data_IF_826699745219
#
_entry.id   IF_826699745219
#
_cell.length_a   1.000
_cell.length_b   1.000
_cell.length_c   1.000
_cell.angle_alpha   90.00
_cell.angle_beta   90.00
_cell.angle_gamma   90.00
#
_symmetry.space_group_name_H-M   'P 1'
#
loop_
_entity.id
_entity.type
_entity.pdbx_description
1 polymer ?
#
# COMPACT_ATOMS: atom_id res chain seq x y z
N UNK A 1 -18.67 13.23 19.16
CA UNK A 1 -18.47 14.06 18.20
C UNK A 1 -19.75 13.31 17.44
N UNK A 2 -20.95 14.69 16.98
CA UNK A 2 -21.83 14.58 16.68
C UNK A 2 -21.27 14.11 15.03
N UNK A 3 -21.23 13.00 14.46
CA UNK A 3 -21.08 12.92 13.17
C UNK A 3 -22.16 12.68 12.62
N UNK A 4 -22.45 13.91 11.42
CA UNK A 4 -23.65 13.23 10.22
C UNK A 4 -22.86 12.72 9.52
N UNK A 5 -24.22 12.00 8.80
CA UNK A 5 -23.83 11.29 7.84
C UNK A 5 -24.97 11.32 6.83
N UNK A 6 -24.41 11.80 5.50
CA UNK A 6 -25.21 12.39 4.23
C UNK A 6 -25.49 11.16 4.13
N UNK A 7 -27.01 11.22 3.16
CA UNK A 7 -27.41 9.67 2.60
C UNK A 7 -26.51 9.07 1.47
N UNK A 8 -26.02 9.71 0.45
CA UNK A 8 -25.39 9.92 -0.81
C UNK A 8 -24.14 10.91 -0.89
N UNK A 9 -23.12 10.58 -1.60
CA UNK A 9 -21.60 10.89 -1.89
C UNK A 9 -22.16 12.66 -2.31
N UNK A 10 -23.01 12.27 -3.36
CA UNK A 10 -23.95 14.20 -3.53
C UNK A 10 -24.19 14.82 -2.64
N UNK A 11 -24.92 14.12 -1.63
CA UNK A 11 -25.68 14.91 -0.46
C UNK A 11 -24.09 15.59 0.70
N UNK A 12 -23.16 14.36 0.79
CA UNK A 12 -21.94 14.89 1.41
C UNK A 12 -21.47 16.40 0.76
N UNK A 13 -21.29 16.04 -0.91
CA UNK A 13 -20.55 17.41 -1.75
C UNK A 13 -21.09 18.77 -1.15
N UNK A 14 -22.45 18.65 -1.10
CA UNK A 14 -22.96 19.83 -0.99
C UNK A 14 -22.74 20.29 0.03
N UNK A 15 -22.25 20.13 1.31
CA UNK A 15 -22.04 20.39 2.61
C UNK A 15 -20.86 20.39 3.24
N UNK A 16 -19.86 20.29 2.34
CA UNK A 16 -18.17 20.48 2.86
C UNK A 16 -17.52 21.31 1.69
N UNK A 17 -16.03 21.45 1.91
CA UNK A 17 -15.89 22.30 2.01
C UNK A 17 -13.76 21.43 1.72
N UNK A 18 -14.06 20.31 2.16
CA UNK A 18 -13.30 19.00 1.65
C UNK A 18 -13.22 18.08 1.91
N UNK A 19 -13.22 16.92 0.63
CA UNK A 19 -13.52 15.44 1.00
C UNK A 19 -12.41 14.50 0.80
N UNK A 20 -11.92 14.43 2.05
CA UNK A 20 -11.11 12.36 1.95
C UNK A 20 -11.81 11.12 1.64
N UNK A 21 -11.51 10.90 0.61
CA UNK A 21 -11.46 9.70 -0.04
C UNK A 21 -10.47 8.44 0.28
N UNK A 22 -11.17 7.36 0.30
CA UNK A 22 -10.30 6.31 0.72
C UNK A 22 -11.13 5.19 -0.03
N UNK A 23 -10.73 4.74 -1.02
CA UNK A 23 -11.62 3.52 -2.11
C UNK A 23 -10.76 2.24 -2.53
N UNK A 24 -11.42 1.24 -3.07
CA UNK A 24 -10.57 0.26 -3.22
C UNK A 24 -9.69 0.13 -4.63
N UNK A 25 -10.47 0.71 -5.84
CA UNK A 25 -9.88 0.26 -7.04
C UNK A 25 -9.95 2.01 -7.51
N UNK A 26 -9.59 2.07 -8.77
CA UNK A 26 -9.56 2.98 -9.90
C UNK A 26 -10.76 3.35 -9.92
N UNK A 27 -11.79 2.01 -10.22
CA UNK A 27 -12.61 2.44 -10.74
C UNK A 27 -13.42 3.02 -9.79
N UNK A 28 -13.42 3.18 -8.54
CA UNK A 28 -14.56 3.33 -7.41
C UNK A 28 -13.77 5.08 -7.23
N UNK A 29 -13.02 5.26 -7.34
CA UNK A 29 -12.30 7.01 -7.20
C UNK A 29 -12.71 7.88 -8.26
N UNK A 30 -12.85 7.28 -9.69
CA UNK A 30 -13.69 8.02 -10.79
C UNK A 30 -15.42 8.10 -10.25
N UNK A 31 -16.04 6.91 -10.28
CA UNK A 31 -17.07 6.79 -9.43
C UNK A 31 -17.82 8.15 -8.27
N UNK A 32 -16.60 7.72 -7.28
CA UNK A 32 -17.42 8.75 -6.21
C UNK A 32 -16.50 10.14 -6.48
N UNK A 33 -15.58 10.95 -7.52
CA UNK A 33 -15.29 12.23 -8.02
C UNK A 33 -16.38 12.56 -8.89
N UNK A 34 -17.06 11.57 -9.84
CA UNK A 34 -17.91 12.05 -10.59
C UNK A 34 -19.54 12.12 -10.28
N UNK A 35 -19.93 11.72 -9.09
CA UNK A 35 -20.55 11.66 -7.97
C UNK A 35 -20.47 13.43 -7.25
N UNK A 36 -18.91 13.63 -6.76
CA UNK A 36 -18.91 15.18 -5.99
C UNK A 36 -18.87 16.31 -7.06
N UNK A 37 -18.48 16.05 -8.73
CA UNK A 37 -18.38 17.03 -9.06
C UNK A 37 -19.90 17.66 -9.47
N UNK A 38 -20.69 16.66 -9.23
CA UNK A 38 -22.37 17.45 -9.42
C UNK A 38 -22.69 18.56 -8.08
N UNK A 39 -21.97 18.25 -6.98
CA UNK A 39 -22.61 18.96 -5.94
C UNK A 39 -21.25 20.08 -4.93
N UNK A 40 -20.09 19.95 -5.07
CA UNK A 40 -18.58 20.38 -4.42
C UNK A 40 -18.99 21.95 -5.26
N UNK A 41 -18.95 23.02 -4.08
CA UNK A 41 -18.63 24.47 -4.13
C UNK A 41 -17.11 24.27 -5.17
N UNK A 42 -17.46 25.47 -5.80
CA UNK A 42 -16.09 26.16 -6.45
C UNK A 42 -14.91 26.93 -5.33
N UNK A 43 -13.80 26.05 -5.14
CA UNK A 43 -12.63 26.46 -4.13
C UNK A 43 -12.75 24.97 -3.40
N UNK A 44 -13.40 24.09 -3.32
CA UNK A 44 -13.50 22.66 -2.47
C UNK A 44 -12.22 21.76 -3.00
N UNK A 45 -11.78 21.00 -1.97
CA UNK A 45 -10.57 20.12 -2.20
C UNK A 45 -11.09 18.83 -1.83
N UNK A 46 -10.66 17.96 -2.61
CA UNK A 46 -10.57 16.40 -2.73
C UNK A 46 -9.48 15.86 -2.28
N UNK A 47 -9.41 15.18 -1.54
CA UNK A 47 -8.41 14.23 -0.72
C UNK A 47 -8.27 12.79 -0.90
N UNK A 48 -7.98 12.48 -2.14
CA UNK A 48 -7.55 11.08 -2.21
C UNK A 48 -6.27 10.00 -1.60
N UNK A 49 -7.21 9.27 -0.62
CA UNK A 49 -5.99 8.75 0.44
C UNK A 49 -6.01 7.28 -0.35
N UNK A 50 -6.64 6.86 -1.38
CA UNK A 50 -6.45 5.81 -2.52
C UNK A 50 -5.32 5.47 -2.71
N UNK A 51 -4.87 4.11 -3.11
CA UNK A 51 -3.81 3.78 -3.67
C UNK A 51 -4.10 3.36 -5.07
N UNK A 52 -4.17 3.93 -6.19
CA UNK A 52 -4.58 3.72 -7.22
C UNK A 52 -3.55 4.25 -8.46
N UNK A 53 -3.81 4.28 -9.92
CA UNK A 53 -3.32 4.10 -11.26
C UNK A 53 -2.49 6.26 -10.77
N UNK A 54 -1.30 5.96 -11.10
CA UNK A 54 -1.12 7.63 -11.19
C UNK A 54 -2.25 8.73 -12.34
N UNK A 55 -2.75 8.18 -13.10
CA UNK A 55 -3.56 8.20 -14.55
C UNK A 55 -4.84 8.77 -14.07
N UNK A 56 -5.76 7.71 -13.05
CA UNK A 56 -6.58 7.81 -12.63
C UNK A 56 -6.84 8.88 -11.39
N UNK A 57 -5.47 9.46 -10.84
CA UNK A 57 -5.65 10.87 -10.02
C UNK A 57 -5.67 11.74 -11.01
N UNK A 58 -4.66 12.03 -12.68
CA UNK A 58 -5.02 13.00 -13.16
C UNK A 58 -6.13 13.14 -14.00
N UNK A 59 -6.92 11.91 -13.96
CA UNK A 59 -8.12 11.81 -15.02
C UNK A 59 -9.57 12.66 -13.55
N UNK A 60 -9.16 12.68 -12.16
CA UNK A 60 -10.20 12.37 -11.15
C UNK A 60 -9.49 14.28 -11.20
N UNK A 61 -8.50 14.74 -11.48
CA UNK A 61 -8.32 16.10 -10.95
C UNK A 61 -9.25 17.22 -12.97
N UNK A 62 -8.39 16.20 -13.93
CA UNK A 62 -9.31 16.88 -15.08
C UNK A 62 -10.94 17.18 -15.24
N UNK A 63 -11.21 15.61 -14.64
CA UNK A 63 -12.81 16.15 -14.18
C UNK A 63 -13.34 16.90 -13.17
N UNK A 64 -12.54 17.39 -12.08
CA UNK A 64 -13.07 18.42 -11.00
C UNK A 64 -12.46 19.92 -11.58
N UNK A 65 -11.63 19.80 -11.99
CA UNK A 65 -10.91 21.40 -12.32
C UNK A 65 -11.72 22.17 -13.18
N UNK A 66 -12.93 22.09 -14.38
CA UNK A 66 -13.83 23.14 -14.95
C UNK A 66 -14.88 23.60 -13.78
N UNK A 67 -14.81 22.45 -12.51
CA UNK A 67 -15.82 23.49 -11.50
C UNK A 67 -15.05 24.35 -10.44
N UNK A 68 -14.04 24.30 -10.96
CA UNK A 68 -12.79 24.89 -9.80
C UNK A 68 -12.75 24.45 -8.32
N UNK A 69 -12.68 23.03 -8.25
CA UNK A 69 -12.91 22.07 -7.03
C UNK A 69 -11.40 21.35 -7.69
N UNK A 70 -9.98 21.63 -6.42
CA UNK A 70 -8.99 21.09 -6.39
C UNK A 70 -8.86 19.35 -6.59
N UNK A 71 -8.03 18.95 -6.89
CA UNK A 71 -7.87 17.42 -6.49
C UNK A 71 -6.23 17.42 -5.78
N UNK A 72 -5.90 16.44 -4.80
CA UNK A 72 -5.20 15.91 -4.46
C UNK A 72 -4.51 14.66 -4.42
N UNK A 73 -4.11 13.67 -4.84
CA UNK A 73 -3.65 12.54 -4.67
C UNK A 73 -3.12 12.18 -3.70
N UNK A 74 -3.30 11.56 -2.13
CA UNK A 74 -2.61 11.69 -1.22
C UNK A 74 -2.46 10.33 -0.59
N UNK A 75 -1.92 9.21 -1.36
CA UNK A 75 -1.88 7.89 -0.72
C UNK A 75 -1.22 7.95 0.74
N UNK A 76 -1.24 6.65 1.24
CA UNK A 76 -0.72 6.28 2.65
C UNK A 76 0.24 5.21 2.99
N UNK A 77 0.72 5.56 3.59
CA UNK A 77 1.85 4.06 4.57
C UNK A 77 1.66 4.36 6.23
N UNK A 78 1.88 3.28 6.34
CA UNK A 78 1.57 2.90 8.03
C UNK A 78 0.52 2.10 8.88
N UNK A 79 0.10 1.38 7.35
CA UNK A 79 -1.18 0.56 7.79
C UNK A 79 -2.05 1.16 9.00
N UNK A 80 -2.94 -0.20 9.32
CA UNK A 80 -4.30 0.60 10.51
C UNK A 80 -3.45 1.06 11.75
N UNK A 81 -2.07 0.17 11.81
CA UNK A 81 -2.02 0.96 13.18
C UNK A 81 -1.48 2.51 13.13
N UNK A 82 -0.78 3.02 12.10
CA UNK A 82 -0.41 4.51 11.60
C UNK A 82 -1.92 5.17 11.28
N UNK A 83 -2.84 4.59 10.58
CA UNK A 83 -4.46 5.27 10.83
C UNK A 83 -4.88 5.56 11.64
N UNK A 84 -4.61 4.44 13.18
CA UNK A 84 -5.28 4.55 14.49
C UNK A 84 -4.89 5.52 14.85
N UNK A 85 -3.44 5.62 15.05
CA UNK A 85 -2.57 7.03 15.97
C UNK A 85 -2.25 7.72 15.44
N UNK A 86 -2.79 7.85 14.15
CA UNK A 86 -2.37 9.45 13.56
C UNK A 86 -0.94 9.64 13.17
N UNK A 87 -0.51 8.61 13.04
CA UNK A 87 1.03 8.78 12.01
C UNK A 87 1.45 8.46 11.11
N UNK A 88 0.39 8.21 10.30
CA UNK A 88 0.65 7.84 8.75
C UNK A 88 1.56 8.65 7.89
N UNK A 89 2.55 8.13 7.08
CA UNK A 89 3.39 8.65 6.09
C UNK A 89 2.82 8.93 5.07
N UNK A 90 2.23 10.49 4.62
CA UNK A 90 1.24 10.53 3.48
C UNK A 90 2.02 11.55 2.54
N UNK A 91 1.82 11.14 1.10
CA UNK A 91 2.81 10.86 0.25
C UNK A 91 1.53 12.61 -0.61
N UNK A 92 1.87 12.90 -1.18
CA UNK A 92 0.82 14.03 -2.07
C UNK A 92 1.59 14.61 -3.32
N UNK A 93 0.38 14.57 -4.19
CA UNK A 93 0.28 14.95 -5.44
C UNK A 93 -0.62 16.09 -5.51
N UNK A 94 -0.26 17.19 -6.10
CA UNK A 94 -0.76 18.21 -6.90
C UNK A 94 -0.64 19.67 -6.91
N UNK A 95 -1.36 20.48 -6.80
CA UNK A 95 -0.57 22.28 -7.05
C UNK A 95 -0.16 22.66 -5.59
N UNK A 96 0.64 23.32 -5.67
CA UNK A 96 1.72 23.65 -4.49
C UNK A 96 0.41 24.73 -3.40
N UNK A 97 -0.62 25.32 -4.34
CA UNK A 97 -1.31 26.03 -3.30
C UNK A 97 -2.41 24.94 -2.82
N UNK A 98 -3.25 23.82 -3.29
CA UNK A 98 -3.97 23.07 -3.21
C UNK A 98 -3.07 22.24 -1.62
N UNK A 99 -1.99 22.30 -2.01
CA UNK A 99 -1.40 21.23 -0.71
C UNK A 99 -1.12 21.80 0.63
N UNK A 100 -0.67 23.33 0.95
CA UNK A 100 -0.97 24.48 1.78
C UNK A 100 -2.09 24.80 2.24
N UNK A 101 -3.23 24.08 1.49
CA UNK A 101 -4.41 24.42 1.97
C UNK A 101 -4.86 23.32 2.76
N UNK A 102 -4.30 21.65 2.10
CA UNK A 102 -4.78 20.49 2.94
C UNK A 102 -3.68 20.36 3.85
N UNK A 103 -3.07 20.97 4.08
CA UNK A 103 -1.97 20.63 5.44
C UNK A 103 -2.88 20.59 6.83
N UNK A 104 -3.56 21.25 6.82
CA UNK A 104 -4.39 21.12 8.11
C UNK A 104 -5.21 19.79 8.57
N UNK A 105 -5.69 19.64 7.48
CA UNK A 105 -6.54 17.96 6.96
C UNK A 105 -5.50 16.90 7.27
N UNK A 106 -4.56 17.00 6.67
CA UNK A 106 -3.52 15.68 6.09
C UNK A 106 -3.15 16.23 7.65
N UNK A 107 -2.25 16.81 8.14
CA UNK A 107 -1.76 16.69 9.69
C UNK A 107 -2.66 16.08 10.48
N UNK A 108 -3.81 16.31 10.64
CA UNK A 108 -4.54 15.27 11.54
C UNK A 108 -4.92 13.74 11.45
N UNK A 109 -3.84 13.22 10.27
CA UNK A 109 -4.11 12.10 9.96
C UNK A 109 -2.69 11.34 9.86
N UNK A 110 -1.48 12.17 9.37
CA UNK A 110 -0.10 11.79 8.89
C UNK A 110 0.72 12.68 10.12
N UNK A 111 1.72 12.00 10.80
CA UNK A 111 3.14 12.92 10.96
C UNK A 111 3.93 12.87 10.21
N UNK A 112 4.08 12.38 8.62
CA UNK A 112 5.04 12.79 7.77
C UNK A 112 4.08 13.29 6.45
N UNK A 113 4.05 14.59 6.28
CA UNK A 113 3.32 15.06 4.94
C UNK A 113 4.05 15.94 3.98
N UNK A 114 4.37 14.80 2.92
CA UNK A 114 5.31 15.14 1.83
C UNK A 114 4.60 15.42 0.70
N UNK A 115 4.52 16.80 -0.08
CA UNK A 115 4.39 17.23 -1.30
C UNK A 115 5.70 16.68 -2.37
N UNK A 116 5.37 15.87 -3.66
CA UNK A 116 5.82 14.94 -4.55
C UNK A 116 6.22 15.64 -5.85
N UNK A 117 5.41 16.69 -5.76
CA UNK A 117 4.93 17.57 -7.34
C UNK A 117 3.16 17.12 -7.49
N UNK A 118 3.38 17.32 -8.89
CA UNK A 118 2.06 17.53 -9.72
C UNK A 118 1.30 16.23 -9.52
N UNK A 119 -0.11 16.62 -9.97
CA UNK A 119 -0.62 15.66 -9.24
C UNK A 119 -0.31 14.36 -10.51
N UNK A 120 -0.77 12.68 -9.35
CA UNK A 120 0.09 11.63 -9.60
C UNK A 120 1.44 11.10 -9.00
N UNK A 121 2.08 12.47 -8.59
CA UNK A 121 3.45 12.30 -8.01
C UNK A 121 3.06 11.40 -6.87
N UNK A 122 2.36 11.59 -5.81
CA UNK A 122 1.80 11.03 -4.54
C UNK A 122 1.40 9.57 -5.08
N UNK A 123 0.70 9.05 -6.26
CA UNK A 123 0.61 7.87 -6.40
C UNK A 123 1.93 7.07 -7.12
N UNK A 124 3.18 8.02 -7.45
CA UNK A 124 4.20 7.61 -8.13
C UNK A 124 5.04 7.23 -6.80
N UNK A 125 5.01 8.29 -5.93
CA UNK A 125 5.82 7.61 -4.56
C UNK A 125 5.22 6.67 -3.65
N UNK A 126 3.97 6.43 -3.75
CA UNK A 126 3.41 5.07 -3.28
C UNK A 126 3.91 3.92 -3.92
N UNK A 127 3.52 3.97 -5.08
CA UNK A 127 4.44 2.71 -6.15
C UNK A 127 5.82 2.54 -5.86
N UNK A 128 6.25 3.61 -5.71
CA UNK A 128 8.20 3.21 -5.09
C UNK A 128 8.06 2.94 -3.67
N UNK A 129 7.49 3.26 -2.89
CA UNK A 129 7.12 2.12 -1.42
C UNK A 129 6.53 0.57 -1.38
N UNK A 130 5.77 0.59 -2.39
CA UNK A 130 5.05 -0.42 -2.89
C UNK A 130 6.37 -1.74 -2.99
N UNK A 131 7.24 -1.09 -4.18
CA UNK A 131 8.50 -2.03 -5.18
C UNK A 131 9.36 -2.77 -3.86
N UNK A 132 9.37 -1.38 -2.90
CA UNK A 132 10.53 -1.53 -1.90
C UNK A 132 9.80 -2.36 -0.07
N UNK A 133 8.52 -2.52 -0.01
CA UNK A 133 7.71 -3.60 0.47
C UNK A 133 8.03 -4.95 -0.33
N UNK A 134 7.92 -4.86 -1.44
CA UNK A 134 8.20 -6.18 -1.89
C UNK A 134 8.87 -6.63 -1.54
N UNK A 135 10.34 -5.92 -1.91
CA UNK A 135 11.58 -6.62 -2.14
C UNK A 135 11.58 -7.29 -0.67
N UNK A 136 11.20 -6.03 0.43
CA UNK A 136 11.95 -6.56 1.64
C UNK A 136 10.74 -7.91 2.37
N UNK A 137 9.84 -7.25 1.71
CA UNK A 137 8.99 -9.19 2.27
C UNK A 137 9.37 -10.59 1.86
N UNK A 138 10.19 -10.48 0.90
CA UNK A 138 10.68 -11.74 0.23
C UNK A 138 11.90 -11.74 0.91
N UNK A 139 12.72 -10.66 1.16
CA UNK A 139 14.24 -11.15 1.71
C UNK A 139 14.13 -11.41 3.11
N UNK A 140 12.86 -10.44 3.90
CA UNK A 140 12.58 -11.24 5.14
C UNK A 140 11.89 -12.71 5.27
N UNK A 141 11.05 -13.21 4.25
CA UNK A 141 10.47 -13.91 4.50
C UNK A 141 11.08 -15.44 3.80
N UNK A 142 11.72 -15.04 2.75
CA UNK A 142 13.08 -16.12 2.88
C UNK A 142 14.40 -16.69 4.36
N UNK A 143 14.87 -15.47 4.22
CA UNK A 143 15.73 -15.45 5.19
C UNK A 143 14.87 -16.14 6.66
N UNK A 144 14.11 -15.77 7.00
CA UNK A 144 13.48 -16.68 8.39
C UNK A 144 13.06 -17.73 8.03
N UNK A 145 12.83 -18.31 6.72
CA UNK A 145 12.62 -20.07 6.74
C UNK A 145 13.87 -20.49 6.66
N UNK A 146 15.18 -19.75 5.82
CA UNK A 146 16.47 -20.18 5.86
C UNK A 146 16.87 -20.58 7.53
N UNK A 147 16.65 -19.24 8.25
CA UNK A 147 16.62 -19.56 9.92
C UNK A 147 15.62 -20.72 10.27
N UNK A 148 14.58 -20.52 10.09
CA UNK A 148 14.26 -22.42 10.75
C UNK A 148 14.77 -23.37 10.23
N UNK A 149 15.18 -23.94 9.08
CA UNK A 149 15.80 -24.82 8.50
C UNK A 149 16.92 -25.52 9.14
N UNK A 150 17.65 -23.96 9.69
CA UNK A 150 18.87 -24.13 10.20
C UNK A 150 18.72 -24.61 11.98
N UNK A 151 17.51 -24.53 12.01
CA UNK A 151 17.32 -24.71 13.64
C UNK A 151 17.74 -23.88 14.45
N UNK A 152 17.47 -22.48 13.93
CA UNK A 152 17.84 -21.36 14.81
C UNK A 152 16.64 -21.12 15.32
N UNK A 153 16.54 -20.75 16.88
CA UNK A 153 15.32 -19.84 17.64
C UNK A 153 15.00 -18.88 16.90
N UNK A 154 14.22 -19.05 16.48
CA UNK A 154 13.53 -18.03 15.75
C UNK A 154 12.76 -16.28 16.36
N UNK A 155 12.81 -16.53 17.86
CA UNK A 155 12.54 -15.43 18.48
C UNK A 155 13.90 -14.38 18.85
N UNK A 156 14.84 -15.43 18.94
CA UNK A 156 16.19 -14.78 19.35
C UNK A 156 16.72 -14.30 17.95
N UNK A 157 16.54 -14.59 16.83
CA UNK A 157 16.62 -14.13 15.44
C UNK A 157 16.07 -12.59 15.11
N UNK A 158 14.67 -12.65 15.40
CA UNK A 158 13.76 -11.27 15.56
C UNK A 158 14.44 -10.18 16.67
N UNK A 159 14.68 -10.94 17.41
CA UNK A 159 15.40 -9.83 18.75
C UNK A 159 16.79 -9.10 18.53
N UNK A 160 17.21 -10.22 17.51
CA UNK A 160 19.13 -9.87 17.39
C UNK A 160 19.10 -8.60 15.94
N UNK A 161 18.59 -9.29 15.40
CA UNK A 161 18.83 -8.97 13.70
C UNK A 161 17.82 -7.69 13.49
N UNK A 162 16.70 -7.58 14.03
CA UNK A 162 16.08 -6.28 14.36
C UNK A 162 16.84 -5.11 14.54
N UNK A 163 17.42 -4.96 15.62
CA UNK A 163 18.97 -4.26 15.86
C UNK A 163 20.02 -3.96 14.80
N UNK A 164 19.59 -5.00 13.65
CA UNK A 164 20.75 -4.81 12.37
C UNK A 164 20.80 -4.15 11.23
N UNK A 165 21.61 -3.92 10.46
CA UNK A 165 21.71 -3.79 8.99
C UNK A 165 20.80 -4.42 8.15
N UNK A 166 20.13 -5.39 8.68
CA UNK A 166 18.93 -6.76 7.80
C UNK A 166 18.10 -6.13 8.57
N UNK A 167 17.41 -5.02 9.26
CA UNK A 167 16.52 -4.81 9.56
C UNK A 167 15.27 -4.24 9.24
N UNK A 168 14.48 -4.00 8.79
CA UNK A 168 13.59 -3.18 8.53
C UNK A 168 11.84 -2.98 9.32
N UNK A 169 11.06 -1.97 9.51
CA UNK A 169 10.13 -2.26 10.01
C UNK A 169 8.79 -3.22 9.74
N UNK A 170 8.94 -3.81 8.64
CA UNK A 170 8.22 -5.05 8.37
C UNK A 170 9.13 -6.33 9.06
N UNK A 171 10.63 -6.39 8.96
CA UNK A 171 10.83 -7.30 9.68
C UNK A 171 10.38 -7.45 11.36
N UNK A 172 10.41 -5.78 12.17
CA UNK A 172 10.37 -6.07 13.43
C UNK A 172 8.81 -6.51 13.69
N UNK A 173 8.13 -5.89 12.92
CA UNK A 173 6.77 -5.85 13.32
C UNK A 173 6.01 -7.11 12.80
N UNK A 174 6.13 -7.94 11.54
CA UNK A 174 5.29 -8.74 10.67
C UNK A 174 6.20 -10.13 10.87
N UNK A 175 7.58 -10.62 11.44
CA UNK A 175 8.25 -11.76 11.63
C UNK A 175 8.02 -12.22 13.16
N UNK A 176 7.26 -12.04 13.91
CA UNK A 176 6.90 -12.48 14.95
C UNK A 176 5.27 -13.19 14.54
N UNK A 177 4.97 -12.80 13.45
CA UNK A 177 4.03 -13.54 12.95
C UNK A 177 4.12 -14.91 12.48
N UNK A 178 5.12 -14.30 11.64
CA UNK A 178 5.63 -15.86 11.00
C UNK A 178 6.41 -16.95 12.43
N UNK A 179 7.07 -16.52 13.22
CA UNK A 179 7.68 -17.45 14.60
C UNK A 179 6.27 -18.08 14.84
N UNK A 180 4.88 -17.38 15.15
CA UNK A 180 3.63 -17.83 15.72
C UNK A 180 3.35 -18.66 14.41
N UNK A 181 3.70 -18.94 12.99
CA UNK A 181 2.71 -19.27 11.94
C UNK A 181 1.39 -18.75 12.19
N UNK A 182 1.04 -17.61 12.86
CA UNK A 182 -0.33 -16.71 12.40
C UNK A 182 -0.54 -15.80 12.20
N UNK A 183 -0.82 -15.12 11.10
CA UNK A 183 -0.87 -14.66 9.97
C UNK A 183 -2.48 -13.14 9.68
N UNK A 184 -2.40 -12.53 11.35
CA UNK A 184 -3.52 -11.74 11.01
C UNK A 184 -3.43 -11.03 9.96
N UNK A 185 -4.38 -10.66 9.76
CA UNK A 185 -4.31 -9.01 8.46
C UNK A 185 -4.08 -7.72 9.42
N UNK A 186 -2.70 -7.47 8.94
CA UNK A 186 -2.58 -5.88 8.82
C UNK A 186 -2.23 -5.19 7.76
N UNK A 187 -1.48 -6.26 6.37
CA UNK A 187 -1.75 -5.66 5.58
C UNK A 187 -2.01 -6.95 4.45
N UNK A 188 -3.39 -6.71 3.64
CA UNK A 188 -3.73 -8.35 2.99
C UNK A 188 -2.85 -8.69 2.09
N UNK A 189 -2.46 -9.96 1.60
CA UNK A 189 -2.05 -10.44 0.55
C UNK A 189 -2.40 -10.11 -0.84
N UNK A 190 -4.51 -9.74 -1.00
CA UNK A 190 -4.30 -9.35 -2.12
C UNK A 190 -4.54 -7.94 -2.29
N UNK A 191 -4.31 -7.21 -1.63
CA UNK A 191 -4.22 -5.83 -1.22
C UNK A 191 -2.58 -5.28 -1.90
N UNK A 192 -1.84 -5.83 -1.86
CA UNK A 192 -0.89 -5.78 -1.95
C UNK A 192 -0.31 -6.53 -3.53
N UNK A 193 -0.98 -7.16 -3.66
CA UNK A 193 -1.23 -7.84 -5.56
C UNK A 193 -1.58 -6.64 -6.00
N UNK A 194 -2.70 -6.07 -5.44
CA UNK A 194 -3.49 -4.89 -6.30
C UNK A 194 -2.37 -3.91 -6.49
N UNK A 195 -1.91 -3.34 -5.54
CA UNK A 195 -0.87 -2.15 -5.85
C UNK A 195 0.40 -2.53 -6.51
N UNK A 196 1.06 -4.25 -6.62
CA UNK A 196 2.25 -4.53 -7.09
C UNK A 196 1.75 -4.32 -8.80
N UNK A 197 0.55 -4.66 -9.01
CA UNK A 197 0.20 -4.63 -10.75
C UNK A 197 0.33 -3.24 -10.86
N UNK A 198 -0.48 -2.47 -10.26
CA UNK A 198 -0.19 -0.85 -10.64
C UNK A 198 1.44 -0.56 -10.43
N UNK A 199 1.98 -0.90 -9.97
CA UNK A 199 3.39 -0.90 -9.92
C UNK A 199 4.01 -0.87 -11.32
N UNK A 200 3.56 -2.45 -11.57
CA UNK A 200 3.86 -2.94 -12.87
C UNK A 200 3.46 -2.07 -14.38
N UNK A 201 2.19 -1.91 -14.15
CA UNK A 201 1.30 -1.06 -14.89
C UNK A 201 2.33 -0.07 -15.21
N UNK A 202 2.64 1.06 -14.50
CA UNK A 202 3.08 2.10 -14.27
C UNK A 202 4.63 1.82 -14.89
N UNK A 203 5.48 0.85 -14.77
CA UNK A 203 6.77 0.67 -15.19
C UNK A 203 6.43 0.05 -16.63
N UNK A 204 5.54 -0.83 -17.00
CA UNK A 204 5.84 -0.96 -18.15
C UNK A 204 4.87 0.31 -19.64
N UNK A 205 4.81 1.32 -18.36
CA UNK A 205 4.95 2.87 -19.85
C UNK A 205 6.16 2.82 -20.25
N UNK A 206 6.78 2.48 -19.02
CA UNK A 206 8.48 2.76 -19.72
C UNK A 206 9.42 1.88 -20.82
N UNK A 207 8.60 0.81 -20.73
CA UNK A 207 9.28 -0.77 -21.36
C UNK A 207 9.88 -1.56 -20.70
N UNK A 208 9.64 -1.26 -19.07
CA UNK A 208 10.64 -2.20 -18.37
C UNK A 208 9.40 -2.80 -17.26
N UNK A 209 10.14 -3.94 -17.33
CA UNK A 209 9.24 -4.91 -16.10
C UNK A 209 10.34 -4.68 -14.96
N UNK A 210 9.79 -5.06 -14.02
CA UNK A 210 10.14 -5.22 -12.32
C UNK A 210 10.58 -6.37 -11.53
N UNK A 211 11.67 -6.71 -11.73
CA UNK A 211 11.91 -8.58 -11.59
C UNK A 211 11.20 -8.66 -9.90
N UNK A 212 11.42 -7.57 -9.37
CA UNK A 212 11.61 -8.16 -7.64
C UNK A 212 9.51 -7.98 -7.51
N UNK A 213 9.09 -7.36 -8.45
CA UNK A 213 7.65 -7.34 -8.71
C UNK A 213 7.14 -7.90 -9.17
N UNK A 214 7.36 -9.09 -10.17
CA UNK A 214 6.99 -10.02 -11.25
C UNK A 214 6.86 -10.90 -10.34
N UNK A 215 8.34 -11.07 -9.58
CA UNK A 215 8.48 -12.66 -8.35
C UNK A 215 7.41 -12.30 -7.38
N UNK A 216 7.17 -11.41 -6.57
CA UNK A 216 6.05 -11.37 -5.93
C UNK A 216 4.62 -11.17 -5.99
N UNK A 217 4.33 -11.07 -7.35
CA UNK A 217 2.82 -11.14 -8.07
C UNK A 217 2.80 -12.19 -8.26
N UNK A 218 3.80 -13.29 -8.74
CA UNK A 218 3.87 -15.12 -9.11
C UNK A 218 3.69 -15.57 -7.95
N UNK A 219 3.99 -15.09 -6.36
CA UNK A 219 3.53 -15.55 -5.40
C UNK A 219 2.46 -15.14 -4.27
N UNK A 220 2.05 -14.33 -4.69
CA UNK A 220 0.64 -13.78 -4.35
C UNK A 220 -0.54 -14.56 -4.77
N UNK A 221 -0.31 -14.97 -6.37
CA UNK A 221 -0.95 -15.46 -7.30
C UNK A 221 -1.21 -16.55 -6.82
N UNK A 222 -0.22 -17.77 -6.05
CA UNK A 222 -0.18 -18.69 -5.42
C UNK A 222 -0.97 -18.93 -3.72
N UNK A 223 -0.48 -17.59 -3.71
CA UNK A 223 -1.00 -17.81 -2.26
C UNK A 223 -2.65 -17.53 -2.04
N UNK A 224 -3.38 -16.59 -3.37
CA UNK A 224 -4.76 -16.42 -3.43
C UNK A 224 -4.99 -17.50 -3.83
N UNK A 225 -4.73 -18.11 -4.68
CA UNK A 225 -5.12 -20.09 -4.75
C UNK A 225 -5.35 -20.75 -4.00
N UNK A 226 -4.84 -20.65 -3.43
CA UNK A 226 -4.44 -21.32 -1.59
C UNK A 226 -5.50 -20.80 -0.82
N UNK A 227 -6.26 -19.64 -0.81
CA UNK A 227 -7.03 -19.57 -0.18
C UNK A 227 -6.46 -18.57 0.84
N UNK A 228 -5.33 -17.92 0.82
CA UNK A 228 -4.48 -17.23 1.64
C UNK A 228 -4.46 -15.52 1.14
N UNK A 229 -5.24 -14.97 0.44
CA UNK A 229 -5.69 -13.88 -0.22
C UNK A 229 -5.93 -12.79 0.81
N UNK A 230 -6.66 -13.06 1.66
CA UNK A 230 -7.10 -12.10 3.31
C UNK A 230 -6.19 -12.42 4.33
N UNK A 231 -5.30 -13.32 4.19
CA UNK A 231 -4.08 -13.14 5.04
C UNK A 231 -3.11 -12.14 5.56
N UNK A 232 -2.54 -11.84 6.13
CA UNK A 232 -0.91 -10.58 6.19
C UNK A 232 -0.32 -11.15 5.24
N UNK A 233 0.31 -10.12 4.77
CA UNK A 233 1.45 -10.72 3.53
C UNK A 233 2.71 -11.22 3.98
N UNK A 234 2.66 -11.16 5.47
CA UNK A 234 4.01 -11.84 5.85
C UNK A 234 3.86 -13.78 5.96
N UNK A 235 2.45 -13.84 5.23
CA UNK A 235 2.13 -15.48 5.02
C UNK A 235 3.06 -15.95 3.85
N UNK A 236 3.80 -14.89 3.15
CA UNK A 236 4.78 -15.63 2.19
C UNK A 236 5.55 -16.72 2.61
N UNK A 237 5.75 -16.03 4.10
CA UNK A 237 6.26 -17.15 4.65
C UNK A 237 6.33 -18.74 4.44
N UNK A 238 4.56 -19.42 4.44
CA UNK A 238 4.43 -20.31 3.85
C UNK A 238 5.06 -21.08 2.62
N UNK A 239 5.20 -20.30 1.69
CA UNK A 239 6.06 -20.65 0.45
C UNK A 239 7.37 -20.55 0.71
N UNK A 240 8.00 -19.84 1.29
CA UNK A 240 9.54 -20.26 1.47
C UNK A 240 9.70 -21.14 2.69
N UNK A 241 9.20 -21.53 3.42
CA UNK A 241 9.22 -22.57 4.06
C UNK A 241 9.33 -24.08 3.32
N UNK A 242 8.30 -23.97 2.49
CA UNK A 242 8.04 -25.64 1.34
C UNK A 242 9.39 -25.43 0.32
N UNK A 243 10.52 -24.51 0.32
CA UNK A 243 11.52 -24.61 -0.43
C UNK A 243 12.23 -25.84 0.03
N UNK A 244 12.41 -25.71 1.23
CA UNK A 244 13.31 -26.73 2.81
C UNK A 244 12.56 -27.54 2.84
N UNK A 245 11.30 -28.13 2.93
CA UNK A 245 10.83 -29.13 2.83
C UNK A 245 11.00 -30.26 1.67
N UNK A 246 11.21 -29.62 0.60
CA UNK A 246 11.34 -30.13 -1.02
C UNK A 246 12.37 -31.55 -0.74
N UNK A 247 12.32 -33.01 -0.90
CA UNK A 247 13.80 -33.63 -0.92
C UNK A 247 14.41 -33.54 -1.87
N UNK A 248 16.07 -33.32 -1.31
CA UNK A 248 16.59 -32.80 -2.15
C UNK A 248 17.07 -33.78 -3.00
N UNK A 249 16.44 -33.38 -4.34
CA UNK A 249 16.62 -33.59 -5.82
C UNK A 249 17.83 -33.96 -6.58
N UNK A 250 18.91 -33.37 -5.73
CA UNK A 250 20.69 -33.15 -6.37
C UNK A 250 21.50 -34.48 -5.92
N UNK A 251 20.69 -35.13 -4.35
CA UNK A 251 21.73 -36.27 -3.81
C UNK A 251 21.44 -37.74 -4.58
N UNK A 252 21.37 -37.88 -6.04
CA UNK A 252 21.07 -38.75 -6.60
C UNK A 252 22.43 -39.12 -7.81
N UNK A 253 23.67 -39.19 -7.22
CA UNK A 253 25.26 -39.28 -7.85
C UNK A 253 26.01 -39.04 -6.71
N UNK A 254 26.59 -40.11 -6.42
CA UNK A 254 28.06 -40.52 -5.86
C UNK A 254 27.66 -42.09 -5.00
N UNK A 255 27.81 -42.70 -6.05
CA UNK A 255 28.43 -44.13 -5.39
C UNK A 255 29.81 -44.55 -6.47
#
# INVERSE_FOLDING_TARGET
MNVQAPPTVEALGSSVDAVVTCVSADADVLEVVQALVKTLKSGALVLDCSTVGAETSRKAAELLKPHGVEFLDCPVSGGTEGARDGTLAIMVGGTEEAFERAKPILAAMGKTVTHFGPTGSGQAAKATNQIMCAGIIESVSEAMAFARAQGLPLEKIVDTLGKGAGSSWYFVHRAPNMVRGSFPAGFRVRLHEKDLTICRDMAARFGVALPVVERMLGEYAELVARGYGDEDISSTFRLKTELFEQPNKNNTGGK
#
